data_IF_264524791121
#
_entry.id   IF_264524791121
#
_cell.length_a   1.000
_cell.length_b   1.000
_cell.length_c   1.000
_cell.angle_alpha   90.00
_cell.angle_beta   90.00
_cell.angle_gamma   90.00
#
_symmetry.space_group_name_H-M   'P 1'
#
loop_
_entity.id
_entity.type
_entity.pdbx_description
1 polymer ?
#
# COMPACT_ATOMS: atom_id res chain seq x y z
N UNK A 1 -28.19 31.92 12.64
CA UNK A 1 -26.86 31.04 13.63
C UNK A 1 -27.51 29.52 13.16
N UNK A 2 -26.41 29.12 12.91
CA UNK A 2 -26.37 27.59 12.71
C UNK A 2 -25.04 27.13 12.41
N UNK A 3 -23.78 26.84 13.55
CA UNK A 3 -22.31 26.43 13.89
C UNK A 3 -22.07 25.42 12.98
N UNK A 4 -21.12 25.29 12.16
CA UNK A 4 -20.29 24.07 11.85
C UNK A 4 -19.44 24.11 12.86
N UNK A 5 -19.73 22.52 12.90
CA UNK A 5 -18.74 21.73 13.70
C UNK A 5 -17.39 21.17 12.83
N UNK A 6 -16.18 22.43 13.34
CA UNK A 6 -14.85 21.85 12.61
C UNK A 6 -14.13 21.26 13.39
N UNK A 7 -14.17 20.22 12.70
CA UNK A 7 -13.22 18.86 13.30
C UNK A 7 -11.52 19.15 13.05
N UNK A 8 -10.87 19.91 14.07
CA UNK A 8 -9.55 19.82 14.50
C UNK A 8 -8.73 18.30 14.36
N UNK A 9 -8.03 18.63 13.88
CA UNK A 9 -7.25 17.41 13.52
C UNK A 9 -5.77 17.84 15.32
N UNK A 10 -5.67 16.77 15.87
CA UNK A 10 -4.97 17.10 17.42
C UNK A 10 -3.92 15.50 16.52
N UNK A 11 -2.80 16.08 16.04
CA UNK A 11 -1.23 15.19 16.18
C UNK A 11 -1.29 14.99 17.05
N UNK A 12 -0.54 13.53 17.20
CA UNK A 12 0.02 12.95 18.43
C UNK A 12 1.13 13.33 18.62
N UNK A 13 1.50 14.41 19.67
CA UNK A 13 2.92 14.65 19.70
C UNK A 13 3.38 13.63 20.75
N UNK A 14 4.70 13.83 20.99
CA UNK A 14 5.54 12.39 21.66
C UNK A 14 5.49 13.16 22.90
N UNK A 15 6.06 11.81 23.58
CA UNK A 15 6.48 12.05 24.89
C UNK A 15 8.00 11.49 25.37
N UNK A 16 8.80 11.90 25.15
CA UNK A 16 10.81 12.05 25.59
C UNK A 16 10.47 11.43 26.85
N UNK A 17 11.04 10.28 26.98
CA UNK A 17 11.37 9.52 28.25
C UNK A 17 13.03 9.60 28.42
N UNK A 18 13.61 10.82 29.11
CA UNK A 18 14.88 10.47 29.49
C UNK A 18 15.70 9.67 30.54
N UNK A 19 16.93 8.99 29.89
CA UNK A 19 17.53 8.31 31.51
C UNK A 19 19.09 8.33 31.47
N UNK A 20 18.57 9.19 32.49
CA UNK A 20 20.21 9.25 33.20
C UNK A 20 20.08 8.21 34.36
N UNK A 21 20.91 7.48 34.30
CA UNK A 21 21.36 6.78 35.92
C UNK A 21 22.67 6.00 35.47
N UNK A 22 24.01 6.64 35.64
CA UNK A 22 25.22 5.91 35.58
C UNK A 22 24.92 4.67 36.21
N UNK A 23 25.84 3.47 36.60
CA UNK A 23 26.51 2.88 37.74
C UNK A 23 27.58 1.95 36.95
N UNK A 24 28.48 2.73 37.77
CA UNK A 24 30.25 1.67 37.03
C UNK A 24 30.31 0.25 37.94
N UNK A 25 30.43 -0.99 37.46
CA UNK A 25 30.73 -2.28 37.43
C UNK A 25 31.64 -3.13 36.78
N UNK A 26 32.78 -3.08 37.45
CA UNK A 26 33.96 -3.74 37.05
C UNK A 26 33.72 -5.02 36.85
N UNK A 27 34.65 -5.90 36.65
CA UNK A 27 35.04 -7.45 36.20
C UNK A 27 35.45 -7.96 35.24
N UNK A 28 36.81 -8.46 34.67
CA UNK A 28 37.25 -8.67 33.23
C UNK A 28 36.92 -10.28 33.16
N UNK A 29 36.52 -10.77 32.08
CA UNK A 29 37.55 -12.17 32.02
C UNK A 29 37.85 -12.10 30.87
N UNK A 30 39.22 -12.44 30.08
CA UNK A 30 39.90 -12.79 29.25
C UNK A 30 39.16 -14.20 28.92
N UNK A 31 38.71 -14.39 27.40
CA UNK A 31 39.31 -15.76 26.83
C UNK A 31 39.49 -15.62 25.67
N UNK A 32 40.81 -15.88 25.44
CA UNK A 32 41.26 -15.72 23.48
C UNK A 32 41.02 -17.28 22.89
N UNK A 33 41.09 -17.47 21.72
CA UNK A 33 41.07 -18.96 21.17
C UNK A 33 41.65 -18.45 20.25
N UNK A 34 43.04 -18.83 19.38
CA UNK A 34 43.36 -18.43 18.32
C UNK A 34 43.72 -20.13 17.64
N UNK A 35 43.07 -20.07 16.53
CA UNK A 35 43.79 -21.25 15.57
C UNK A 35 42.89 -21.53 14.19
N UNK A 36 43.13 -21.10 13.04
CA UNK A 36 43.69 -21.58 12.04
C UNK A 36 43.13 -22.78 11.52
N UNK A 37 43.10 -23.55 10.24
CA UNK A 37 42.83 -22.90 9.04
C UNK A 37 42.82 -24.12 8.14
N UNK A 38 42.35 -23.64 6.83
CA UNK A 38 42.72 -24.43 5.58
C UNK A 38 41.66 -25.55 5.11
N UNK A 39 41.08 -25.27 3.78
CA UNK A 39 41.39 -25.40 2.41
C UNK A 39 40.03 -25.10 1.47
N UNK A 40 40.61 -24.57 0.93
CA UNK A 40 40.25 -24.29 -0.60
C UNK A 40 39.60 -25.52 -1.37
N UNK A 41 38.93 -26.12 -1.92
CA UNK A 41 38.39 -26.49 -3.23
C UNK A 41 37.69 -25.78 -4.48
N UNK A 42 38.04 -25.98 -5.33
CA UNK A 42 38.03 -25.42 -7.01
C UNK A 42 38.30 -26.08 -7.89
N UNK A 43 37.48 -26.72 -8.62
CA UNK A 43 37.84 -26.98 -10.20
C UNK A 43 36.93 -26.54 -10.63
N UNK A 44 36.55 -25.49 -11.55
CA UNK A 44 36.90 -25.36 -13.13
C UNK A 44 36.67 -25.99 -14.14
N UNK A 45 35.59 -26.15 -14.80
CA UNK A 45 35.30 -25.56 -15.91
C UNK A 45 35.55 -26.91 -17.42
N UNK A 46 34.22 -26.62 -17.91
CA UNK A 46 34.42 -26.87 -18.97
C UNK A 46 33.11 -26.84 -19.61
N UNK A 47 32.51 -25.99 -20.78
CA UNK A 47 32.43 -24.71 -21.80
C UNK A 47 32.55 -25.91 -23.32
N UNK A 48 31.51 -25.39 -23.56
CA UNK A 48 30.85 -25.27 -25.26
C UNK A 48 30.27 -26.32 -25.69
N UNK A 49 29.22 -26.48 -25.62
CA UNK A 49 27.86 -26.56 -27.11
C UNK A 49 26.99 -27.23 -27.52
N UNK A 50 26.18 -26.14 -27.31
CA UNK A 50 24.64 -26.27 -28.31
C UNK A 50 23.81 -24.94 -28.73
N UNK A 51 24.43 -24.37 -29.45
CA UNK A 51 23.46 -23.24 -30.10
C UNK A 51 22.21 -24.12 -30.54
N UNK A 52 21.37 -23.66 -30.14
CA UNK A 52 20.11 -24.60 -30.87
C UNK A 52 18.71 -23.54 -30.27
N UNK A 53 18.37 -22.45 -31.16
CA UNK A 53 17.20 -21.66 -31.23
C UNK A 53 15.86 -22.39 -30.80
N UNK A 54 15.39 -21.63 -29.91
CA UNK A 54 13.96 -22.13 -29.09
C UNK A 54 13.19 -20.75 -28.72
N UNK A 55 12.83 -20.74 -29.62
CA UNK A 55 11.19 -19.33 -28.63
C UNK A 55 10.86 -20.12 -27.88
N UNK A 56 11.14 -18.84 -26.82
CA UNK A 56 10.09 -19.42 -25.36
C UNK A 56 8.96 -18.94 -25.58
N UNK A 57 7.93 -19.96 -25.91
CA UNK A 57 6.62 -20.02 -25.91
C UNK A 57 6.38 -20.56 -24.29
N UNK A 58 6.08 -19.29 -23.78
CA UNK A 58 5.67 -19.43 -22.27
C UNK A 58 4.58 -20.28 -21.90
N UNK A 59 4.97 -21.79 -21.92
CA UNK A 59 4.45 -22.95 -21.33
C UNK A 59 3.48 -22.82 -20.39
N UNK A 60 2.30 -22.59 -20.05
CA UNK A 60 1.85 -21.67 -19.30
C UNK A 60 0.97 -23.45 -18.67
N UNK A 61 1.25 -24.07 -17.63
CA UNK A 61 1.01 -25.07 -17.10
C UNK A 61 -0.20 -24.99 -17.09
N UNK A 62 -1.50 -25.83 -17.80
CA UNK A 62 -2.77 -24.88 -17.71
C UNK A 62 -2.55 -26.66 -16.16
N UNK A 63 -3.09 -25.98 -15.59
CA UNK A 63 -3.87 -26.96 -14.16
C UNK A 63 -5.60 -27.35 -14.74
N UNK A 64 -5.96 -28.54 -14.93
CA UNK A 64 -7.35 -28.56 -15.84
C UNK A 64 -8.72 -28.65 -15.08
N UNK A 65 -8.96 -27.24 -14.38
CA UNK A 65 -10.84 -27.48 -14.44
C UNK A 65 -11.05 -25.90 -14.32
N UNK A 66 -11.70 -25.85 -15.65
CA UNK A 66 -12.99 -24.66 -16.30
C UNK A 66 -13.71 -24.89 -14.64
N UNK A 67 -14.18 -24.02 -13.81
CA UNK A 67 -15.15 -23.72 -13.10
C UNK A 67 -15.36 -22.45 -12.97
N UNK A 68 -16.13 -22.18 -13.66
CA UNK A 68 -17.02 -20.63 -13.88
C UNK A 68 -18.42 -20.52 -12.60
N UNK A 69 -17.54 -20.62 -11.24
CA UNK A 69 -18.58 -20.55 -10.23
C UNK A 69 -17.16 -19.99 -9.26
N UNK A 70 -16.25 -19.49 -9.43
CA UNK A 70 -15.34 -18.68 -8.41
C UNK A 70 -16.01 -17.62 -7.46
N UNK A 71 -16.50 -17.68 -6.58
CA UNK A 71 -17.20 -17.53 -5.61
C UNK A 71 -15.99 -16.72 -4.90
N UNK A 72 -16.28 -15.17 -4.77
CA UNK A 72 -15.03 -14.55 -4.06
C UNK A 72 -14.96 -14.85 -2.47
N UNK A 73 -13.88 -14.74 -2.31
CA UNK A 73 -13.20 -15.63 -1.39
C UNK A 73 -14.20 -15.08 0.24
N UNK A 74 -14.85 -16.38 0.48
CA UNK A 74 -15.54 -16.56 1.86
C UNK A 74 -14.86 -15.66 3.12
N UNK A 75 -13.70 -15.54 3.34
CA UNK A 75 -12.84 -14.37 3.84
C UNK A 75 -12.61 -13.48 3.60
N UNK A 76 -12.42 -12.42 4.09
CA UNK A 76 -12.38 -11.16 3.53
C UNK A 76 -10.48 -10.65 3.47
N UNK A 77 -10.30 -11.10 4.82
CA UNK A 77 -8.71 -11.03 5.04
C UNK A 77 -7.63 -12.12 4.67
N UNK A 78 -7.02 -11.29 4.19
CA UNK A 78 -5.74 -11.61 3.33
C UNK A 78 -4.91 -12.90 4.46
N UNK A 79 -4.17 -11.39 4.73
CA UNK A 79 -2.90 -11.57 6.59
C UNK A 79 -3.64 -11.09 7.61
N UNK A 80 -3.55 -11.44 8.76
CA UNK A 80 -3.41 -11.72 9.90
C UNK A 80 -2.14 -11.17 11.07
N UNK A 81 -1.49 -10.18 11.43
CA UNK A 81 -0.42 -9.90 12.06
C UNK A 81 1.03 -10.44 11.15
N UNK A 82 0.44 -10.31 9.96
CA UNK A 82 1.41 -10.66 8.47
C UNK A 82 1.74 -12.56 8.68
N UNK A 83 0.78 -12.83 8.88
CA UNK A 83 0.19 -14.56 8.41
C UNK A 83 -1.05 -15.15 7.82
N UNK A 84 -0.94 -15.87 6.68
CA UNK A 84 -2.73 -15.73 6.33
C UNK A 84 -3.30 -16.70 7.45
N UNK A 85 -4.57 -16.17 7.06
CA UNK A 85 -5.83 -16.38 7.84
C UNK A 85 -6.04 -17.82 8.71
N UNK A 86 -5.58 -18.97 7.85
CA UNK A 86 -5.60 -19.94 7.89
C UNK A 86 -4.04 -20.74 8.43
N UNK A 87 -2.96 -19.68 8.48
CA UNK A 87 -1.90 -20.23 9.11
C UNK A 87 -1.68 -20.83 10.57
N UNK A 88 -2.16 -21.77 11.54
CA UNK A 88 -2.36 -22.17 12.72
C UNK A 88 -1.06 -22.52 13.26
N UNK A 89 0.04 -22.25 12.78
CA UNK A 89 1.27 -22.89 13.54
C UNK A 89 1.61 -21.93 14.67
N UNK A 90 2.86 -21.99 15.57
CA UNK A 90 3.11 -21.56 17.32
C UNK A 90 3.59 -20.18 16.94
N UNK A 91 4.39 -19.54 15.69
CA UNK A 91 5.01 -18.81 15.33
C UNK A 91 3.34 -17.85 15.43
N UNK A 92 2.46 -18.31 14.30
CA UNK A 92 1.35 -17.14 13.97
C UNK A 92 0.54 -17.13 14.93
N UNK A 93 0.41 -17.68 15.35
CA UNK A 93 -0.32 -17.97 17.51
C UNK A 93 0.46 -17.13 18.32
N UNK A 94 1.79 -16.76 18.65
CA UNK A 94 2.52 -15.83 19.33
C UNK A 94 2.48 -14.65 18.32
N UNK A 95 2.15 -14.31 17.59
CA UNK A 95 2.11 -12.58 16.22
C UNK A 95 0.57 -12.57 17.05
N UNK A 96 -0.01 -13.26 16.17
CA UNK A 96 -1.44 -12.52 16.78
C UNK A 96 -1.52 -12.88 18.07
N UNK A 97 -1.84 -13.44 19.21
CA UNK A 97 -1.77 -13.43 20.74
C UNK A 97 -0.69 -12.13 21.46
N UNK A 98 0.11 -11.49 20.74
CA UNK A 98 1.18 -10.65 21.15
C UNK A 98 1.07 -9.27 20.47
N UNK A 99 0.26 -9.33 19.03
CA UNK A 99 0.05 -8.21 18.67
C UNK A 99 1.03 -7.41 17.70
N UNK A 100 2.36 -8.68 17.72
CA UNK A 100 3.56 -8.37 17.13
C UNK A 100 3.61 -7.89 15.04
N UNK A 101 4.74 -7.71 14.75
CA UNK A 101 4.45 -7.23 13.43
C UNK A 101 5.97 -8.15 13.06
N UNK A 102 5.74 -8.64 12.09
CA UNK A 102 6.81 -8.95 11.36
C UNK A 102 7.82 -8.75 10.36
N UNK A 103 7.48 -7.33 9.89
CA UNK A 103 7.90 -6.01 8.38
C UNK A 103 8.36 -4.94 9.13
N UNK A 104 9.57 -5.40 10.04
CA UNK A 104 10.41 -4.03 10.44
C UNK A 104 9.83 -2.69 10.53
N UNK A 105 8.63 -2.93 11.73
CA UNK A 105 8.01 -2.08 12.31
C UNK A 105 8.89 -0.91 13.56
N UNK A 106 8.36 0.40 13.70
CA UNK A 106 9.24 1.01 14.52
C UNK A 106 9.48 0.38 15.94
N UNK A 107 8.06 -0.06 16.35
CA UNK A 107 8.25 -1.24 17.32
C UNK A 107 7.98 -2.64 17.34
N UNK A 108 8.22 -3.52 18.09
CA UNK A 108 8.39 -5.12 17.81
C UNK A 108 6.49 -5.39 17.76
N UNK A 109 5.37 -4.53 18.23
CA UNK A 109 4.05 -4.50 17.74
C UNK A 109 3.51 -3.73 16.47
N UNK A 110 2.13 -4.20 16.16
CA UNK A 110 1.58 -3.73 15.35
C UNK A 110 1.40 -2.21 15.93
N UNK A 111 1.07 -0.97 15.06
CA UNK A 111 0.79 0.08 15.38
C UNK A 111 -0.26 0.68 14.56
N UNK A 112 -1.25 -0.52 13.83
CA UNK A 112 -1.93 0.18 12.88
C UNK A 112 -3.41 0.52 14.03
N UNK A 113 -3.93 1.82 13.35
CA UNK A 113 -5.16 2.70 14.32
C UNK A 113 -5.24 2.81 15.63
N UNK A 114 -5.10 2.06 17.03
CA UNK A 114 -4.74 1.95 18.04
C UNK A 114 -3.58 1.04 18.80
N UNK A 115 -2.47 1.56 19.99
CA UNK A 115 -1.63 1.50 20.41
C UNK A 115 -2.10 0.15 21.11
N UNK A 116 -3.46 0.44 22.03
CA UNK A 116 -3.65 -0.87 22.65
C UNK A 116 -4.59 -2.06 22.26
N UNK A 117 -4.89 -1.69 21.07
CA UNK A 117 -5.92 -2.93 20.07
C UNK A 117 -5.47 -2.58 18.86
N UNK A 118 -4.17 -2.95 18.24
CA UNK A 118 -3.91 -2.70 17.19
C UNK A 118 -5.18 -3.53 16.21
N UNK A 119 -4.89 -3.16 15.17
CA UNK A 119 -5.83 -3.93 14.24
C UNK A 119 -4.63 -4.71 13.08
N UNK A 120 -4.59 -5.32 13.11
CA UNK A 120 -3.45 -6.31 12.38
C UNK A 120 -3.94 -6.83 11.21
N UNK A 121 -4.70 -6.10 10.66
CA UNK A 121 -5.23 -6.76 8.95
C UNK A 121 -3.64 -6.06 8.31
N UNK A 122 -2.93 -7.11 7.91
CA UNK A 122 -2.17 -6.34 6.91
C UNK A 122 -2.01 -6.50 5.31
N UNK A 123 -3.00 -7.20 5.20
CA UNK A 123 -3.76 -7.48 3.55
C UNK A 123 -5.18 -8.06 3.74
N UNK A 124 -5.91 -7.44 2.43
CA UNK A 124 -7.47 -8.08 2.80
C UNK A 124 -7.44 -8.82 0.94
N UNK A 125 -8.43 -9.87 1.17
CA UNK A 125 -8.50 -10.65 -0.49
C UNK A 125 -9.59 -9.01 -1.49
N UNK A 126 -8.84 -9.47 -2.63
CA UNK A 126 -9.79 -8.62 -4.00
C UNK A 126 -10.33 -10.04 -4.58
N UNK A 127 -11.45 -10.51 -4.68
CA UNK A 127 -11.06 -11.86 -5.08
C UNK A 127 -9.82 -12.74 -4.99
N UNK A 128 -9.19 -13.83 -5.39
CA UNK A 128 -8.92 -14.65 -4.82
C UNK A 128 -6.88 -13.55 -4.46
N UNK A 129 -6.66 -12.17 -4.59
CA UNK A 129 -5.75 -11.50 -5.05
C UNK A 129 -5.63 -10.71 -3.45
N UNK A 130 -4.41 -11.23 -2.45
CA UNK A 130 -3.93 -10.25 -1.84
C UNK A 130 -3.61 -8.96 -1.57
N UNK A 131 -4.47 -8.14 -1.21
CA UNK A 131 -4.26 -6.36 -1.73
C UNK A 131 -3.64 -6.03 -0.14
N UNK A 132 -2.05 -5.89 -0.28
CA UNK A 132 -1.49 -4.33 1.04
C UNK A 132 -2.44 -3.48 1.50
N UNK A 133 -2.62 -3.59 2.71
CA UNK A 133 -3.66 -2.23 3.08
C UNK A 133 -2.76 -1.44 4.38
N UNK A 134 -1.01 -2.21 4.68
CA UNK A 134 -0.66 -2.05 5.82
C UNK A 134 0.74 -1.37 5.01
N UNK A 135 1.18 -0.25 5.06
CA UNK A 135 2.16 0.17 4.05
C UNK A 135 3.38 -0.65 5.19
N UNK A 136 3.65 -0.90 6.66
CA UNK A 136 5.03 -1.68 6.94
C UNK A 136 4.78 -2.86 6.63
N UNK A 137 3.42 -3.41 5.88
CA UNK A 137 4.13 -4.82 4.95
C UNK A 137 4.84 -4.85 4.02
N UNK A 138 5.31 -3.97 3.45
CA UNK A 138 6.13 -3.42 2.49
C UNK A 138 7.81 -3.67 2.52
N UNK A 139 7.77 -3.58 3.97
CA UNK A 139 9.48 -3.40 4.62
C UNK A 139 9.51 -4.89 4.68
N UNK A 140 9.31 -5.74 3.95
CA UNK A 140 9.55 -7.42 4.49
C UNK A 140 11.06 -7.30 4.25
N UNK A 141 12.29 -7.40 4.54
CA UNK A 141 13.23 -8.07 4.42
C UNK A 141 14.09 -6.75 3.66
N UNK A 142 13.44 -5.45 4.08
CA UNK A 142 13.75 -4.10 3.18
C UNK A 142 13.83 -3.91 1.71
N UNK A 143 13.38 -5.40 0.87
CA UNK A 143 13.58 -5.39 -0.70
C UNK A 143 13.30 -4.27 -1.21
N UNK A 144 12.15 -3.30 -1.13
CA UNK A 144 12.16 -2.14 -1.12
C UNK A 144 12.88 -1.27 -1.28
N UNK A 145 13.68 -0.73 -0.34
CA UNK A 145 15.37 -0.18 -0.18
C UNK A 145 16.11 -0.83 -0.73
N UNK A 146 16.38 -2.36 -1.29
CA UNK A 146 17.36 -2.50 -2.13
C UNK A 146 16.95 -2.10 -3.89
N UNK A 147 15.86 -2.46 -4.11
CA UNK A 147 15.45 -1.90 -5.48
C UNK A 147 15.03 -0.35 -5.83
N UNK A 148 15.20 0.15 -4.77
CA UNK A 148 14.99 2.26 -4.51
C UNK A 148 16.46 2.20 -4.66
N UNK A 149 17.35 1.28 -3.81
CA UNK A 149 19.06 1.99 -3.63
C UNK A 149 19.40 1.82 -5.55
N UNK A 150 18.87 0.92 -6.27
CA UNK A 150 19.60 0.37 -7.03
C UNK A 150 19.22 1.66 -8.36
N UNK A 151 17.77 1.90 -8.48
CA UNK A 151 17.72 2.77 -9.16
C UNK A 151 18.23 4.80 -8.68
N UNK A 152 18.15 4.51 -7.24
CA UNK A 152 18.76 6.40 -6.96
C UNK A 152 20.69 6.09 -7.39
N UNK A 153 21.38 5.10 -7.00
CA UNK A 153 22.86 4.92 -6.57
C UNK A 153 23.60 4.70 -7.81
N UNK A 154 24.82 4.33 -7.97
CA UNK A 154 25.42 3.31 -8.41
C UNK A 154 25.85 2.60 -7.87
N UNK A 155 26.17 0.99 -8.46
CA UNK A 155 25.85 -0.22 -7.93
C UNK A 155 26.80 -0.75 -7.08
N UNK A 156 27.88 0.79 -6.39
CA UNK A 156 28.65 -0.14 -5.56
C UNK A 156 29.00 1.05 -4.38
N UNK A 157 27.92 2.36 -4.07
CA UNK A 157 27.80 3.31 -3.27
C UNK A 157 27.68 2.54 -2.00
N UNK A 158 28.34 3.49 -1.31
CA UNK A 158 27.74 3.23 0.25
C UNK A 158 26.36 3.44 0.93
N UNK A 159 25.22 3.15 1.04
CA UNK A 159 24.40 3.68 1.21
C UNK A 159 23.60 3.19 2.83
N UNK A 160 22.64 4.05 3.20
CA UNK A 160 21.61 3.13 4.33
C UNK A 160 20.51 4.08 4.39
N UNK A 161 19.43 3.37 4.97
CA UNK A 161 18.13 3.90 5.12
C UNK A 161 17.82 4.67 5.97
N UNK A 162 17.15 5.91 6.38
CA UNK A 162 16.36 6.75 7.39
C UNK A 162 14.73 6.87 7.28
N UNK A 163 14.05 6.46 7.98
CA UNK A 163 12.42 6.03 8.25
C UNK A 163 11.85 7.51 8.68
N UNK A 164 10.62 7.79 8.07
CA UNK A 164 9.60 9.25 8.76
C UNK A 164 10.29 10.57 8.81
N UNK A 165 11.46 11.13 7.40
CA UNK A 165 12.21 11.99 7.74
C UNK A 165 11.62 12.94 7.10
N UNK A 166 11.47 14.12 8.03
CA UNK A 166 10.70 15.44 8.59
C UNK A 166 11.32 16.26 7.09
N UNK A 167 10.05 16.60 5.97
CA UNK A 167 10.67 17.59 4.60
C UNK A 167 10.05 18.83 5.25
N UNK A 168 11.02 20.13 4.91
CA UNK A 168 10.27 21.45 4.89
C UNK A 168 10.63 21.86 3.32
N UNK A 169 9.30 22.82 3.37
CA UNK A 169 10.09 24.37 2.61
C UNK A 169 10.45 24.76 2.54
N UNK A 170 10.14 26.11 1.46
CA UNK A 170 10.95 27.22 1.16
C UNK A 170 11.13 28.27 2.67
N UNK A 171 9.83 28.13 3.34
CA UNK A 171 9.24 29.26 4.07
C UNK A 171 9.62 28.24 5.42
N UNK A 172 10.24 27.37 5.75
CA UNK A 172 10.63 26.12 6.91
C UNK A 172 9.55 25.66 7.64
N UNK A 173 7.87 25.35 6.78
CA UNK A 173 6.89 24.86 7.32
C UNK A 173 7.23 23.10 6.43
N UNK A 174 6.42 22.58 7.19
CA UNK A 174 6.01 20.93 6.75
C UNK A 174 6.01 21.09 5.72
N UNK A 175 6.47 20.01 4.89
CA UNK A 175 5.74 19.27 3.65
C UNK A 175 5.19 18.34 3.92
N UNK A 176 5.71 17.62 4.99
CA UNK A 176 5.04 15.90 5.44
C UNK A 176 6.47 15.20 5.85
N UNK A 177 6.42 14.25 6.06
CA UNK A 177 7.65 13.40 6.31
C UNK A 177 7.57 12.22 4.71
N UNK A 178 8.79 11.92 4.45
CA UNK A 178 9.21 10.76 3.28
C UNK A 178 9.21 9.58 4.15
N UNK A 179 8.54 8.73 3.59
CA UNK A 179 8.45 7.28 4.16
C UNK A 179 9.80 6.55 4.52
N UNK A 180 10.49 6.54 3.43
CA UNK A 180 12.04 6.22 3.30
C UNK A 180 12.94 6.74 2.78
N UNK A 181 13.64 7.28 3.35
CA UNK A 181 14.78 8.08 2.43
C UNK A 181 16.28 7.42 2.44
N UNK A 182 16.90 7.00 1.37
CA UNK A 182 18.12 6.23 1.00
C UNK A 182 18.90 7.45 1.31
N UNK A 183 20.01 7.09 1.58
CA UNK A 183 21.24 8.28 1.60
C UNK A 183 22.64 7.44 1.32
N UNK A 184 23.28 8.13 0.31
CA UNK A 184 24.28 7.54 0.38
C UNK A 184 25.92 7.87 0.77
N UNK A 185 27.03 7.72 1.59
CA UNK A 185 28.00 8.61 1.96
C UNK A 185 29.15 8.20 2.03
N UNK A 186 30.52 8.86 2.14
CA UNK A 186 31.97 8.88 2.19
C UNK A 186 32.21 8.13 2.88
N UNK A 187 33.50 7.52 2.68
CA UNK A 187 34.38 6.84 3.70
C UNK A 187 34.10 7.14 5.16
N UNK A 188 33.92 8.71 5.52
CA UNK A 188 33.76 8.99 6.58
C UNK A 188 32.36 9.44 6.79
N UNK A 189 31.23 8.89 6.60
CA UNK A 189 30.02 9.19 6.83
C UNK A 189 29.34 10.44 6.46
N UNK A 190 29.91 11.09 5.52
CA UNK A 190 28.91 12.80 4.76
C UNK A 190 28.39 12.24 3.49
N UNK A 191 26.99 12.71 3.85
CA UNK A 191 25.99 12.82 2.71
C UNK A 191 26.69 13.34 1.31
N UNK A 192 26.69 11.99 0.27
CA UNK A 192 26.54 12.69 -0.65
C UNK A 192 26.05 12.61 -1.44
N UNK A 193 25.02 11.45 -1.46
CA UNK A 193 23.61 12.00 -2.63
C UNK A 193 22.59 11.14 -1.83
N UNK A 194 21.49 11.56 -2.16
CA UNK A 194 19.72 10.98 -2.02
C UNK A 194 18.63 10.43 -2.65
N UNK A 195 17.83 9.45 -2.45
CA UNK A 195 16.53 9.27 -3.34
C UNK A 195 15.71 9.24 -2.11
N UNK A 196 14.47 9.32 -2.31
CA UNK A 196 13.24 9.36 -1.72
C UNK A 196 12.04 7.87 -1.98
N UNK A 197 11.90 7.38 -1.01
CA UNK A 197 10.99 6.24 -1.20
C UNK A 197 9.53 6.79 -0.50
N UNK A 198 8.81 6.24 -1.38
CA UNK A 198 7.15 6.68 -0.58
C UNK A 198 6.49 5.48 -0.87
N UNK A 199 5.96 4.85 0.14
CA UNK A 199 4.83 3.82 0.35
C UNK A 199 3.72 3.88 0.60
N UNK A 200 2.97 3.11 -0.85
CA UNK A 200 1.65 3.65 -1.16
C UNK A 200 0.36 2.16 -0.92
N UNK A 201 0.06 1.86 0.67
CA UNK A 201 -0.46 0.84 0.63
C UNK A 201 -1.96 1.28 0.31
N UNK A 202 -2.66 0.29 0.05
CA UNK A 202 -4.10 0.45 -0.45
C UNK A 202 -5.35 0.92 0.71
N UNK A 203 -5.92 1.80 0.47
CA UNK A 203 -7.38 2.28 1.19
C UNK A 203 -8.57 1.08 1.22
N UNK A 204 -9.12 1.36 2.23
CA UNK A 204 -10.65 0.48 2.39
C UNK A 204 -11.46 0.76 2.36
N UNK A 205 -12.73 0.51 1.74
CA UNK A 205 -13.85 0.87 2.19
C UNK A 205 -14.59 -0.52 3.05
N UNK A 206 -16.18 0.42 3.82
CA UNK A 206 -16.58 -0.90 4.37
C UNK A 206 -16.30 -1.02 5.91
N UNK A 207 -15.90 -2.11 6.24
CA UNK A 207 -15.39 -2.32 7.84
C UNK A 207 -14.76 -3.63 8.11
N UNK A 208 -13.42 -3.43 7.88
CA UNK A 208 -12.25 -4.29 8.34
C UNK A 208 -12.16 -4.50 9.72
N UNK A 209 -12.76 -4.10 10.62
CA UNK A 209 -13.11 -4.22 12.03
C UNK A 209 -13.36 -5.23 12.59
N UNK A 210 -14.87 -5.31 11.78
CA UNK A 210 -15.76 -6.66 12.49
C UNK A 210 -15.26 -7.76 12.30
N UNK A 211 -14.99 -8.01 10.81
CA UNK A 211 -14.02 -9.55 10.52
C UNK A 211 -12.97 -9.70 11.29
N UNK A 212 -11.98 -8.70 11.38
CA UNK A 212 -10.75 -9.19 12.10
C UNK A 212 -11.32 -9.25 13.59
N UNK A 213 -11.87 -8.38 13.94
CA UNK A 213 -12.45 -9.41 15.58
C UNK A 213 -12.85 -10.50 15.68
N UNK A 214 -13.85 -10.58 15.22
CA UNK A 214 -14.48 -12.05 14.81
C UNK A 214 -13.32 -13.40 14.62
N UNK A 215 -12.64 -12.65 13.86
CA UNK A 215 -11.32 -13.88 13.72
C UNK A 215 -10.33 -13.86 14.55
N UNK A 216 -10.22 -12.88 15.46
CA UNK A 216 -9.65 -12.60 16.56
C UNK A 216 -10.11 -13.59 17.69
N UNK A 217 -11.06 -13.21 18.19
CA UNK A 217 -12.01 -14.17 19.37
C UNK A 217 -11.54 -15.78 19.62
N UNK A 218 -11.24 -16.53 18.22
CA UNK A 218 -10.74 -18.09 17.76
C UNK A 218 -10.30 -18.28 16.49
N UNK A 219 -9.34 -17.95 16.75
CA UNK A 219 -8.57 -17.94 14.94
C UNK A 219 -8.72 -19.23 14.31
N UNK A 220 -8.55 -20.52 15.07
CA UNK A 220 -8.98 -21.95 14.76
C UNK A 220 -10.16 -22.32 14.39
N UNK A 221 -11.19 -21.88 15.44
CA UNK A 221 -12.48 -21.96 14.64
C UNK A 221 -13.17 -20.81 13.11
N UNK A 222 -12.54 -20.25 13.79
CA UNK A 222 -12.87 -18.92 12.44
C UNK A 222 -11.89 -18.64 11.19
N UNK A 223 -11.44 -19.73 10.93
CA UNK A 223 -10.59 -19.44 10.40
C UNK A 223 -11.05 -19.57 8.73
N UNK A 224 -12.19 -20.01 8.63
CA UNK A 224 -12.93 -20.76 7.80
C UNK A 224 -14.69 -19.55 7.59
N UNK A 225 -14.34 -18.40 8.43
CA UNK A 225 -15.29 -17.58 8.45
C UNK A 225 -15.85 -17.36 6.84
N UNK A 226 -17.54 -17.03 7.25
CA UNK A 226 -18.13 -16.30 5.87
C UNK A 226 -18.33 -15.03 5.95
N UNK A 227 -18.27 -14.32 5.17
CA UNK A 227 -18.29 -12.95 5.42
C UNK A 227 -18.54 -12.31 3.97
N UNK A 228 -19.31 -13.06 3.05
CA UNK A 228 -19.66 -12.44 1.45
C UNK A 228 -20.59 -11.67 1.76
N UNK A 229 -21.82 -12.26 3.03
CA UNK A 229 -23.39 -11.48 3.29
C UNK A 229 -23.19 -10.38 3.90
N UNK A 230 -21.98 -10.22 5.07
CA UNK A 230 -22.20 -8.81 5.79
C UNK A 230 -22.22 -7.75 5.40
N UNK A 231 -22.79 -6.78 5.67
CA UNK A 231 -23.10 -5.66 4.75
C UNK A 231 -22.03 -4.78 5.30
N UNK A 232 -21.27 -3.76 4.87
CA UNK A 232 -19.97 -3.14 4.70
C UNK A 232 -18.79 -4.17 4.71
N UNK A 233 -18.76 -5.24 3.94
CA UNK A 233 -17.60 -6.48 3.45
C UNK A 233 -16.67 -5.29 3.32
N UNK A 234 -15.32 -5.18 3.98
CA UNK A 234 -14.55 -4.35 3.05
C UNK A 234 -13.68 -5.24 1.88
N UNK A 235 -13.41 -3.73 1.28
CA UNK A 235 -13.20 -3.88 -0.26
C UNK A 235 -12.02 -2.78 -0.47
N UNK A 236 -11.04 -2.76 -1.31
CA UNK A 236 -9.70 -2.34 -1.93
C UNK A 236 -10.72 -0.66 -2.38
N UNK A 237 -10.31 0.29 -1.84
CA UNK A 237 -10.72 1.59 -2.32
C UNK A 237 -9.52 2.40 -3.00
N UNK A 238 -9.12 1.34 -4.40
CA UNK A 238 -8.49 2.23 -5.17
C UNK A 238 -8.43 3.62 -5.74
N UNK A 239 -9.45 4.17 -5.57
CA UNK A 239 -9.51 5.33 -6.39
C UNK A 239 -9.49 6.64 -5.30
N UNK A 240 -9.92 5.99 -3.75
CA UNK A 240 -9.45 6.93 -2.39
C UNK A 240 -7.58 6.84 -2.57
N UNK A 241 -7.31 5.64 -2.68
CA UNK A 241 -5.85 5.34 -2.83
C UNK A 241 -4.90 6.15 -3.76
N UNK A 242 -5.30 6.53 -4.53
CA UNK A 242 -5.31 7.58 -5.62
C UNK A 242 -5.23 8.83 -5.70
N UNK A 243 -6.37 9.29 -5.30
CA UNK A 243 -7.23 10.72 -5.29
C UNK A 243 -6.38 11.17 -3.95
N UNK A 244 -6.70 10.68 -2.61
CA UNK A 244 -6.44 11.01 -1.49
C UNK A 244 -5.37 10.72 -0.77
N UNK A 245 -4.82 10.04 -1.81
CA UNK A 245 -3.54 9.61 -0.88
C UNK A 245 -2.19 9.95 -2.13
N UNK A 246 -2.07 8.97 -3.02
CA UNK A 246 -0.98 9.19 -3.65
C UNK A 246 -0.52 10.57 -4.30
N UNK A 247 -1.55 10.85 -5.27
CA UNK A 247 -1.55 11.98 -5.71
C UNK A 247 -1.43 13.20 -4.94
N UNK A 248 -1.84 13.36 -3.92
CA UNK A 248 -1.43 14.55 -2.35
C UNK A 248 0.08 14.33 -2.21
N UNK A 249 0.88 13.12 -2.36
CA UNK A 249 2.57 13.30 -1.48
C UNK A 249 3.06 13.51 -2.78
N UNK A 250 2.73 13.13 -4.23
CA UNK A 250 3.54 13.29 -5.26
C UNK A 250 3.61 14.56 -5.50
N UNK A 251 2.25 15.43 -4.99
CA UNK A 251 2.19 16.95 -5.60
C UNK A 251 3.45 18.12 -4.36
N UNK A 252 2.46 17.37 -3.11
CA UNK A 252 3.56 17.75 -2.23
C UNK A 252 4.81 17.83 -2.07
N UNK A 253 5.33 16.45 -1.63
CA UNK A 253 6.69 16.27 -1.58
C UNK A 253 7.55 16.07 -2.86
N UNK A 254 6.95 15.21 -3.60
CA UNK A 254 7.64 14.76 -5.11
C UNK A 254 7.82 16.40 -5.84
N UNK A 255 7.01 17.74 -5.84
CA UNK A 255 7.72 18.51 -6.41
C UNK A 255 8.58 19.16 -5.56
N UNK A 256 8.83 19.24 -4.17
CA UNK A 256 9.96 19.39 -3.63
C UNK A 256 11.39 18.70 -4.03
N UNK A 257 10.94 17.51 -4.25
CA UNK A 257 12.47 16.50 -4.28
C UNK A 257 12.68 16.43 -6.11
N UNK A 258 11.82 16.77 -7.02
CA UNK A 258 12.05 17.15 -8.34
C UNK A 258 12.74 18.55 -8.55
N UNK A 259 12.07 19.69 -7.85
CA UNK A 259 13.14 20.90 -8.04
C UNK A 259 14.66 20.68 -7.50
N UNK A 260 14.99 19.63 -6.81
CA UNK A 260 15.76 19.69 -6.30
C UNK A 260 17.00 18.85 -7.26
N UNK A 261 16.03 18.05 -8.26
CA UNK A 261 16.49 17.10 -9.29
C UNK A 261 17.00 15.64 -8.47
N UNK A 262 16.08 15.56 -7.42
CA UNK A 262 16.52 14.38 -7.01
C UNK A 262 15.48 13.50 -7.10
N UNK A 263 15.84 12.17 -7.71
CA UNK A 263 15.38 10.64 -7.97
C UNK A 263 14.15 10.70 -7.00
N UNK A 264 13.37 9.83 -6.98
CA UNK A 264 12.43 9.18 -6.68
C UNK A 264 11.67 8.11 -6.96
N UNK A 265 11.06 7.25 -5.76
CA UNK A 265 10.20 6.08 -5.97
C UNK A 265 9.40 5.90 -4.89
N UNK A 266 8.57 5.35 -5.64
CA UNK A 266 6.88 4.57 -4.95
C UNK A 266 7.17 2.77 -5.14
N UNK A 267 6.52 2.28 -3.95
CA UNK A 267 6.90 1.02 -3.85
C UNK A 267 4.97 0.78 -3.58
N UNK A 268 4.25 0.03 -4.74
CA UNK A 268 3.40 -0.24 -4.89
C UNK A 268 2.70 -1.64 -5.18
N UNK A 269 1.54 -2.31 -4.82
CA UNK A 269 1.25 -3.07 -5.28
C UNK A 269 0.48 -3.48 -6.24
N UNK A 270 0.66 -4.53 -7.48
CA UNK A 270 0.35 -4.20 -8.41
C UNK A 270 -1.30 -4.28 -8.90
N UNK A 271 -1.94 -5.30 -7.71
CA UNK A 271 -3.33 -4.59 -7.89
C UNK A 271 -3.62 -3.10 -8.41
N UNK A 272 -3.24 -2.53 -7.35
CA UNK A 272 -3.23 -0.77 -7.45
C UNK A 272 -2.67 -0.16 -8.53
N UNK A 273 -1.59 -0.45 -8.71
CA UNK A 273 -0.99 -0.32 -9.92
C UNK A 273 -1.54 -0.32 -11.29
N UNK A 274 -2.08 -1.55 -11.33
CA UNK A 274 -3.39 -1.56 -12.45
C UNK A 274 -4.44 -0.83 -12.84
N UNK A 275 -4.73 0.03 -11.56
CA UNK A 275 -5.96 1.02 -11.85
C UNK A 275 -5.41 2.29 -12.09
N UNK A 276 -4.10 2.86 -11.84
CA UNK A 276 -3.86 4.00 -12.40
C UNK A 276 -4.02 4.00 -13.64
N UNK A 277 -3.93 5.22 -14.57
CA UNK A 277 -4.15 5.52 -15.95
C UNK A 277 -2.54 5.18 -16.34
N UNK A 278 -2.84 4.75 -17.67
CA UNK A 278 -1.44 4.20 -17.98
C UNK A 278 -0.24 5.62 -18.37
N UNK A 279 1.20 5.04 -17.44
CA UNK A 279 2.21 5.72 -17.75
C UNK A 279 3.10 5.98 -18.43
N UNK A 280 3.34 6.81 -19.38
CA UNK A 280 4.92 6.65 -20.21
C UNK A 280 5.88 6.34 -19.36
N UNK A 281 6.60 5.34 -19.83
CA UNK A 281 7.50 4.47 -19.22
C UNK A 281 8.86 4.90 -20.08
N UNK A 282 9.92 4.97 -20.03
CA UNK A 282 11.12 5.55 -20.50
C UNK A 282 12.45 4.62 -20.06
N UNK A 283 13.33 4.71 -20.44
CA UNK A 283 14.86 3.92 -20.36
C UNK A 283 14.85 3.97 -18.71
N UNK A 284 15.36 3.49 -17.94
CA UNK A 284 15.89 3.96 -16.24
C UNK A 284 17.32 4.67 -16.40
N UNK A 285 17.93 5.30 -17.46
CA UNK A 285 19.03 6.03 -16.73
C UNK A 285 18.38 7.52 -17.45
N UNK A 286 17.07 7.70 -18.22
CA UNK A 286 16.53 8.72 -18.38
C UNK A 286 15.17 9.45 -16.93
N UNK A 287 15.49 8.26 -16.81
CA UNK A 287 14.07 8.62 -15.36
C UNK A 287 14.24 9.35 -14.12
N UNK A 288 13.26 9.99 -13.26
CA UNK A 288 13.76 10.63 -12.40
C UNK A 288 12.93 9.86 -11.26
N UNK A 289 11.70 9.21 -11.38
CA UNK A 289 11.14 8.37 -11.06
C UNK A 289 10.56 6.76 -11.36
N UNK A 290 10.68 5.86 -10.73
CA UNK A 290 10.61 4.72 -10.43
C UNK A 290 9.62 4.09 -9.91
N UNK A 291 8.36 3.37 -10.31
CA UNK A 291 7.55 2.65 -9.82
C UNK A 291 7.89 1.22 -9.13
N UNK A 292 8.30 0.85 -8.32
CA UNK A 292 8.30 -0.41 -7.51
C UNK A 292 6.97 -1.26 -7.46
N UNK A 293 6.79 -2.41 -8.31
CA UNK A 293 5.67 -2.83 -8.15
C UNK A 293 5.92 -4.10 -7.59
N UNK A 294 5.20 -4.55 -6.74
CA UNK A 294 5.10 -5.74 -5.95
C UNK A 294 3.60 -6.82 -5.68
N UNK A 295 4.20 -7.65 -6.02
CA UNK A 295 2.69 -9.27 -5.45
C UNK A 295 3.32 -9.70 -3.97
N UNK A 296 2.00 -9.81 -3.14
CA UNK A 296 2.13 -10.81 -2.35
C UNK A 296 1.92 -12.33 -2.77
N UNK A 297 2.94 -13.36 -2.55
CA UNK A 297 3.29 -14.52 -3.51
C UNK A 297 2.97 -15.62 -2.70
N UNK A 298 1.98 -16.73 -2.48
CA UNK A 298 1.88 -17.22 -1.32
C UNK A 298 3.23 -18.78 -1.44
N UNK A 299 4.11 -18.27 -0.38
CA UNK A 299 4.92 -19.84 -0.25
C UNK A 299 5.00 -20.94 0.45
N UNK A 300 4.26 -21.78 -0.22
CA UNK A 300 4.17 -23.15 0.32
C UNK A 300 4.72 -23.80 1.24
N UNK A 301 6.29 -23.40 1.07
CA UNK A 301 7.16 -24.17 2.22
C UNK A 301 7.45 -23.49 3.93
N UNK A 302 7.20 -22.16 3.70
CA UNK A 302 7.11 -21.44 4.71
C UNK A 302 5.31 -21.27 5.28
N UNK A 303 4.81 -21.43 4.70
CA UNK A 303 3.01 -21.10 4.66
C UNK A 303 2.39 -20.18 5.21
N UNK A 304 3.40 -18.57 3.89
CA UNK A 304 3.25 -17.00 4.70
C UNK A 304 3.56 -16.68 2.91
N UNK A 305 2.85 -15.98 3.22
CA UNK A 305 2.77 -14.87 1.98
C UNK A 305 4.28 -14.06 1.90
N UNK A 306 5.05 -13.89 0.75
CA UNK A 306 6.45 -13.61 0.06
C UNK A 306 6.29 -11.94 -0.56
N UNK A 307 6.66 -11.06 0.00
CA UNK A 307 6.83 -9.82 -1.00
C UNK A 307 8.04 -10.13 -2.11
N UNK A 308 7.27 -10.06 -3.18
CA UNK A 308 8.28 -9.81 -4.64
C UNK A 308 7.85 -8.63 -5.57
N UNK A 309 9.33 -8.79 -5.90
CA UNK A 309 9.01 -7.33 -6.92
C UNK A 309 8.73 -8.45 -8.02
N UNK A 310 7.53 -7.86 -9.15
CA UNK A 310 6.97 -7.93 -9.78
C UNK A 310 7.12 -7.53 -11.35
N UNK A 311 7.20 -5.98 -11.06
CA UNK A 311 7.91 -5.10 -12.26
C UNK A 311 8.64 -3.92 -11.68
N UNK A 312 9.64 -3.18 -12.34
CA UNK A 312 10.06 -1.77 -12.57
C UNK A 312 9.92 -0.57 -13.24
N UNK A 313 8.76 0.31 -12.97
CA UNK A 313 8.26 1.01 -14.20
C UNK A 313 8.91 2.59 -14.08
N UNK A 314 9.71 2.54 -15.20
CA UNK A 314 10.81 4.09 -14.94
C UNK A 314 9.98 5.17 -15.63
N UNK A 315 10.08 6.27 -15.10
CA UNK A 315 8.35 7.65 -15.53
C UNK A 315 9.27 8.98 -15.33
N UNK A 316 8.85 9.95 -16.00
CA UNK A 316 9.43 11.45 -15.79
C UNK A 316 8.35 11.74 -14.81
N UNK A 317 8.84 11.89 -13.43
CA UNK A 317 8.26 12.85 -12.71
C UNK A 317 6.79 13.49 -12.66
N UNK A 318 7.28 14.84 -13.82
CA UNK A 318 5.74 15.78 -14.14
C UNK A 318 4.78 15.03 -15.17
N UNK A 319 5.51 13.99 -16.18
CA UNK A 319 4.49 13.10 -17.39
C UNK A 319 3.58 12.14 -16.05
N UNK A 320 3.75 11.50 -15.49
CA UNK A 320 3.25 10.65 -14.11
C UNK A 320 2.43 11.60 -13.39
N UNK A 321 2.67 12.32 -12.56
CA UNK A 321 2.16 13.42 -11.93
C UNK A 321 0.95 13.95 -12.83
N UNK A 322 1.04 14.63 -14.10
CA UNK A 322 0.28 15.19 -14.60
C UNK A 322 -1.02 14.22 -15.38
N UNK A 323 -0.28 12.90 -15.42
CA UNK A 323 -1.14 11.52 -15.75
C UNK A 323 -2.17 11.45 -14.61
N UNK A 324 -1.59 11.25 -13.36
CA UNK A 324 -2.90 10.82 -12.51
C UNK A 324 -3.93 11.62 -11.73
N UNK A 325 -3.05 13.07 -11.90
CA UNK A 325 -3.99 13.99 -11.55
C UNK A 325 -4.93 14.78 -12.66
N UNK A 326 -4.93 14.17 -13.85
CA UNK A 326 -5.63 14.68 -14.75
C UNK A 326 -6.85 13.90 -14.75
N UNK A 327 -8.21 14.16 -14.93
CA UNK A 327 -9.27 13.16 -15.23
C UNK A 327 -9.52 13.52 -16.89
N UNK A 328 -9.78 12.62 -17.49
CA UNK A 328 -10.57 12.73 -18.99
C UNK A 328 -12.13 13.21 -18.94
N UNK A 329 -12.39 14.06 -19.19
CA UNK A 329 -13.91 14.42 -19.34
C UNK A 329 -14.37 13.13 -19.86
N UNK A 330 -16.04 12.71 -19.67
CA UNK A 330 -17.03 11.94 -19.94
C UNK A 330 -17.69 12.90 -20.68
N UNK A 331 -18.53 12.31 -21.69
CA UNK A 331 -19.44 12.70 -22.59
C UNK A 331 -20.45 14.04 -21.94
N UNK A 332 -20.59 15.06 -22.11
CA UNK A 332 -21.52 16.18 -21.20
C UNK A 332 -22.75 15.85 -21.51
N UNK A 333 -23.37 15.24 -22.44
CA UNK A 333 -24.85 14.89 -22.87
C UNK A 333 -24.94 13.92 -22.09
N UNK A 334 -24.57 13.07 -21.29
CA UNK A 334 -24.74 11.47 -20.35
C UNK A 334 -24.82 12.76 -18.68
N UNK A 335 -24.01 13.85 -18.46
CA UNK A 335 -23.94 14.41 -17.40
C UNK A 335 -25.21 15.28 -17.80
N UNK A 336 -25.75 16.06 -18.70
CA UNK A 336 -26.85 17.07 -18.53
C UNK A 336 -28.26 15.61 -18.71
N UNK A 337 -28.42 14.54 -18.71
CA UNK A 337 -29.45 13.79 -18.84
C UNK A 337 -29.67 13.61 -17.22
N UNK A 338 -28.34 13.44 -16.27
CA UNK A 338 -28.35 12.92 -14.94
C UNK A 338 -29.00 14.30 -14.51
N UNK A 339 -28.81 15.65 -14.94
CA UNK A 339 -29.13 17.15 -14.54
C UNK A 339 -30.46 17.24 -14.38
N UNK A 340 -31.44 16.87 -15.68
CA UNK A 340 -32.50 16.82 -15.88
C UNK A 340 -33.31 15.83 -15.33
N UNK A 341 -32.90 14.65 -14.80
CA UNK A 341 -33.87 13.84 -14.29
C UNK A 341 -33.78 14.49 -12.48
N UNK A 342 -32.65 14.64 -12.10
CA UNK A 342 -32.60 15.59 -10.58
C UNK A 342 -33.42 16.58 -10.87
N UNK A 343 -33.54 17.68 -11.50
CA UNK A 343 -34.43 18.80 -11.77
C UNK A 343 -35.94 18.05 -12.13
N UNK A 344 -36.24 17.73 -12.82
CA UNK A 344 -37.66 16.97 -13.02
C UNK A 344 -37.76 16.42 -11.53
N UNK A 345 -37.54 15.65 -10.44
CA UNK A 345 -37.71 14.55 -9.41
C UNK A 345 -38.18 16.28 -8.57
N UNK A 346 -37.13 17.50 -8.81
CA UNK A 346 -37.44 18.56 -7.40
C UNK A 346 -38.45 19.42 -7.90
N UNK A 347 -38.93 19.46 -9.21
CA UNK A 347 -39.89 20.13 -9.79
C UNK A 347 -40.76 19.31 -9.24
N UNK A 348 -41.32 17.89 -9.37
CA UNK A 348 -42.53 16.94 -9.34
C UNK A 348 -42.51 17.76 -7.50
N UNK A 349 -41.91 17.36 -7.02
CA UNK A 349 -41.59 17.37 -5.56
C UNK A 349 -42.63 18.27 -4.82
N UNK A 350 -42.06 19.77 -5.48
CA UNK A 350 -42.79 20.89 -5.16
C UNK A 350 -43.58 21.46 -5.68
N UNK A 351 -44.51 20.58 -6.91
CA UNK A 351 -45.76 21.02 -6.86
C UNK A 351 -46.85 19.85 -6.12
N UNK A 352 -47.87 20.96 -5.46
CA UNK A 352 -48.82 19.87 -4.37
C UNK A 352 -49.62 19.10 -5.67
N UNK A 353 -50.11 18.12 -5.26
CA UNK A 353 -50.85 17.34 -6.22
C UNK A 353 -52.07 17.92 -6.46
N UNK A 354 -52.51 17.72 -7.78
CA UNK A 354 -53.73 18.41 -8.55
C UNK A 354 -54.74 18.10 -7.60
N UNK A 355 -55.41 19.16 -7.48
CA UNK A 355 -56.85 18.71 -6.47
C UNK A 355 -57.76 18.29 -7.60
N UNK A 356 -58.75 17.69 -7.73
CA UNK A 356 -59.48 17.35 -8.71
C UNK A 356 -60.62 18.81 -8.94
N UNK A 357 -60.48 19.66 -10.16
CA UNK A 357 -61.65 20.39 -10.72
C UNK A 357 -63.14 20.06 -10.50
N UNK A 358 -63.95 20.24 -9.44
CA UNK A 358 -65.49 19.82 -9.56
C UNK A 358 -65.92 20.87 -10.79
N UNK A 359 -66.27 19.87 -11.88
CA UNK A 359 -66.69 20.68 -13.04
C UNK A 359 -68.80 20.44 -12.59
N UNK A 360 -69.18 21.07 -11.80
CA UNK A 360 -70.63 21.11 -12.08
C UNK A 360 -71.09 21.97 -13.05
N UNK A 361 -71.45 20.93 -13.75
CA UNK A 361 -72.36 20.91 -15.41
C UNK A 361 -73.77 21.79 -14.92
N UNK A 362 -73.88 23.54 -15.13
CA UNK A 362 -75.15 23.08 -15.06
C UNK A 362 -75.86 23.69 -16.78
N UNK A 363 -76.46 22.56 -16.78
CA UNK A 363 -77.40 22.15 -17.83
C UNK A 363 -78.32 23.45 -17.93
N UNK A 364 -78.52 24.30 -19.07
CA UNK A 364 -79.17 25.41 -19.09
C UNK A 364 -80.80 24.41 -19.77
N UNK A 365 -81.66 24.78 -19.03
CA UNK A 365 -83.19 24.70 -19.24
C UNK A 365 -83.52 25.70 -20.78
N UNK A 366 -84.07 24.68 -22.12
CA UNK A 366 -84.90 25.33 -22.59
C UNK A 366 -85.34 24.80 -23.49
N UNK A 367 -86.56 25.28 -23.95
CA UNK A 367 -87.94 24.44 -24.29
C UNK A 367 -87.84 24.16 -25.91
#
# INVERSE_FOLDING_TARGET
>A
MNGLFLMKWIGADGLVWDPDVSMSGSGGNKISVHGRGISRLRVETNILKYFGTIFHMVNKSRNPMNDATKRPPVHPLAEIFGFPFDNQSDIAARYRCKRLCPFNNKVPNCTKNKANDPLGTCSIFDGDDPVITCPVRFRQNWIIADDAADFFFPENAQWTSLTEVRLKDKHGKTAGNIDVVLVSYDNHGRVIDFGALEIQAVYISGNVRRPFEWYMRSPEKNAWMDWCSEINNPRPDYLSSSRKRLAPQLLYKGGILNAWRKKSAVAIGSGFFRTLPRLEQIPKHQADMAWLVYDLVYDGSSSVYQLKCADIVYTRFNSALSTITKSEPGDVNRFLAILQDKLDEKLEENNPPDAPTLNWSMEDDQE
#
